data_IF_392639086642
#
_entry.id   IF_392639086642
#
_cell.length_a   1.000
_cell.length_b   1.000
_cell.length_c   1.000
_cell.angle_alpha   90.00
_cell.angle_beta   90.00
_cell.angle_gamma   90.00
#
_symmetry.space_group_name_H-M   'P 1'
#
loop_
_entity.id
_entity.type
_entity.pdbx_description
1 polymer ?
#
# COMPACT_ATOMS: atom_id res chain seq x y z
N UNK A 1 13.02 8.98 3.38
CA UNK A 1 11.48 8.83 3.27
C UNK A 1 11.42 9.74 4.21
N UNK A 2 9.81 10.52 4.53
CA UNK A 2 9.21 11.41 5.61
C UNK A 2 8.15 10.36 6.46
N UNK A 3 8.29 10.59 7.79
CA UNK A 3 7.37 10.49 8.88
C UNK A 3 6.67 11.70 9.15
N UNK A 4 5.61 11.87 9.46
CA UNK A 4 4.96 12.94 10.56
C UNK A 4 3.00 12.34 10.51
N UNK A 5 3.16 13.08 11.84
CA UNK A 5 2.28 12.42 12.72
C UNK A 5 1.46 11.04 12.55
N UNK A 6 2.44 10.00 12.30
CA UNK A 6 1.80 8.53 12.53
C UNK A 6 1.82 7.84 10.51
N UNK A 7 2.12 9.21 9.87
CA UNK A 7 2.14 8.56 8.65
C UNK A 7 3.11 8.69 8.08
N UNK A 8 3.33 7.45 7.54
CA UNK A 8 4.73 7.47 6.18
C UNK A 8 4.62 7.65 4.72
N UNK A 9 5.79 8.56 4.41
CA UNK A 9 5.29 8.93 3.21
C UNK A 9 6.72 8.13 2.27
N UNK A 10 6.07 8.18 1.04
CA UNK A 10 6.80 7.95 -0.20
C UNK A 10 6.85 8.16 -1.19
N UNK A 11 7.05 6.78 -1.97
CA UNK A 11 6.63 6.61 -3.71
C UNK A 11 6.00 5.05 -4.10
N UNK A 12 4.97 4.79 -4.49
CA UNK A 12 4.99 4.09 -5.47
C UNK A 12 4.34 4.15 -6.63
N UNK A 13 4.59 3.26 -7.78
CA UNK A 13 4.15 3.34 -9.04
C UNK A 13 4.26 4.56 -9.49
N UNK A 14 6.11 5.32 -9.32
CA UNK A 14 6.51 6.32 -9.59
C UNK A 14 5.49 8.15 -8.70
N UNK A 15 4.48 7.99 -7.85
CA UNK A 15 3.63 8.59 -7.52
C UNK A 15 3.60 8.66 -5.65
N UNK A 16 3.81 9.77 -5.38
CA UNK A 16 3.80 10.13 -3.98
C UNK A 16 2.49 9.22 -3.51
N UNK A 17 3.14 8.70 -2.26
CA UNK A 17 1.65 7.88 -1.46
C UNK A 17 2.13 8.46 0.08
N UNK A 18 1.24 8.83 0.79
CA UNK A 18 0.61 8.67 2.33
C UNK A 18 0.29 7.29 2.50
N UNK A 19 0.45 6.59 3.95
CA UNK A 19 0.07 5.49 4.01
C UNK A 19 0.44 5.38 5.52
N UNK A 20 -0.01 4.22 6.47
CA UNK A 20 0.60 3.73 7.33
C UNK A 20 0.18 2.27 7.21
N UNK A 21 0.86 1.62 8.37
CA UNK A 21 1.05 0.13 8.47
C UNK A 21 0.74 -0.24 10.38
N UNK A 22 -0.13 -0.97 10.11
CA UNK A 22 -0.43 -1.44 11.80
C UNK A 22 -0.26 -2.88 11.92
N UNK A 23 -0.22 -3.65 13.10
CA UNK A 23 -0.30 -4.70 13.25
C UNK A 23 -0.60 -4.97 14.95
N UNK A 24 -1.95 -5.92 15.30
CA UNK A 24 -2.00 -6.34 16.52
C UNK A 24 -1.32 -7.81 16.85
N UNK A 25 -0.71 -8.30 16.10
CA UNK A 25 0.07 -9.43 16.26
C UNK A 25 -0.93 -10.82 16.06
N UNK A 26 -2.10 -10.65 16.06
CA UNK A 26 -3.43 -11.38 15.28
C UNK A 26 -3.95 -10.87 13.90
N UNK A 27 -3.96 -9.44 13.82
CA UNK A 27 -4.35 -8.24 13.00
C UNK A 27 -3.92 -7.80 12.29
N UNK A 28 -3.57 -7.43 10.71
CA UNK A 28 -3.08 -6.28 9.92
C UNK A 28 -3.84 -5.73 9.41
N UNK A 29 -3.40 -4.32 9.42
CA UNK A 29 -4.05 -3.29 8.58
C UNK A 29 -2.81 -2.39 7.61
N UNK A 30 -3.22 -2.05 6.55
CA UNK A 30 -2.57 -1.32 5.67
C UNK A 30 -3.27 -0.51 5.00
N UNK A 31 -3.66 1.16 5.38
CA UNK A 31 -3.59 1.79 4.25
C UNK A 31 -2.70 2.81 3.28
N UNK A 32 -3.59 3.32 2.67
CA UNK A 32 -2.27 3.75 1.73
C UNK A 32 -3.20 5.04 0.30
N UNK A 33 -3.09 6.16 0.62
CA UNK A 33 -3.27 7.26 -0.38
C UNK A 33 -2.89 7.61 -1.19
N UNK A 34 -3.04 8.27 -2.29
CA UNK A 34 -2.10 8.37 -3.72
C UNK A 34 -2.78 9.14 -4.82
N UNK A 35 -2.99 10.73 -3.79
CA UNK A 35 -3.76 12.12 -3.68
C UNK A 35 -3.30 12.20 -5.47
N UNK A 36 -2.47 12.74 -6.09
CA UNK A 36 -2.40 12.87 -6.82
C UNK A 36 -3.17 11.65 -8.35
N UNK A 37 -3.46 10.71 -8.01
CA UNK A 37 -3.97 9.31 -8.69
C UNK A 37 -5.76 9.40 -8.57
N UNK A 38 -6.24 9.84 -7.73
CA UNK A 38 -7.48 9.66 -7.19
C UNK A 38 -7.38 8.22 -6.51
N UNK A 39 -6.74 7.72 -6.27
CA UNK A 39 -6.47 6.25 -5.72
C UNK A 39 -6.43 6.38 -4.43
N UNK A 40 -6.91 5.07 -3.34
CA UNK A 40 -6.29 4.79 -2.13
C UNK A 40 -6.81 3.08 -2.29
N UNK A 41 -6.19 2.45 -1.21
CA UNK A 41 -6.23 1.28 -0.75
C UNK A 41 -6.38 1.22 0.57
N UNK A 42 -7.08 0.06 1.12
CA UNK A 42 -7.11 -0.15 2.42
C UNK A 42 -6.91 -2.31 2.24
N UNK A 43 -6.03 -2.51 3.11
CA UNK A 43 -5.95 -4.12 3.52
C UNK A 43 -5.77 -4.15 4.69
N UNK A 44 -7.02 -5.39 4.93
CA UNK A 44 -6.93 -5.68 6.28
C UNK A 44 -6.97 -7.49 6.13
N UNK A 45 -6.35 -7.63 7.66
CA UNK A 45 -5.83 -9.30 7.71
C UNK A 45 -6.11 -9.64 8.98
N UNK A 46 -7.12 -10.76 8.90
CA UNK A 46 -7.13 -11.71 10.35
C UNK A 46 -5.91 -12.33 10.65
N UNK A 47 -4.70 -11.98 10.35
CA UNK A 47 -3.40 -12.80 10.21
C UNK A 47 -2.20 -11.43 10.66
N UNK A 48 -1.66 -11.21 11.82
CA UNK A 48 -0.74 -10.28 12.01
C UNK A 48 0.73 -10.85 11.92
N UNK A 49 1.54 -10.11 12.34
CA UNK A 49 2.98 -10.59 12.39
C UNK A 49 3.41 -9.69 13.67
N UNK A 50 4.65 -9.68 14.63
CA UNK A 50 5.33 -9.26 15.65
C UNK A 50 5.73 -7.75 15.10
N UNK A 51 6.14 -7.63 13.90
CA UNK A 51 6.57 -6.41 12.73
C UNK A 51 5.05 -5.77 12.51
N UNK A 52 5.49 -4.83 12.15
CA UNK A 52 4.41 -3.48 11.42
C UNK A 52 4.36 -3.91 10.35
N UNK A 53 5.21 -4.77 9.73
CA UNK A 53 5.13 -5.72 7.86
C UNK A 53 4.80 -6.79 7.80
N UNK A 54 4.15 -7.02 6.67
CA UNK A 54 3.83 -8.61 6.48
C UNK A 54 3.77 -9.11 4.94
N UNK A 55 4.69 -9.67 4.70
CA UNK A 55 5.01 -10.25 3.53
C UNK A 55 3.95 -10.57 2.51
N UNK A 56 2.56 -11.05 2.64
CA UNK A 56 1.27 -11.38 1.73
C UNK A 56 1.09 -9.81 1.93
N UNK A 57 1.06 -9.04 2.64
CA UNK A 57 0.71 -7.48 2.44
C UNK A 57 1.37 -6.82 1.04
N UNK A 58 2.27 -6.63 1.34
CA UNK A 58 3.21 -6.46 0.42
C UNK A 58 2.94 -6.76 -1.20
N UNK A 59 3.34 -8.31 -1.38
CA UNK A 59 2.68 -8.58 -2.56
C UNK A 59 1.32 -7.97 -3.23
N UNK A 60 0.36 -8.43 -2.14
CA UNK A 60 -1.44 -7.97 -2.72
C UNK A 60 -0.81 -6.11 -3.31
N UNK A 61 -0.13 -5.67 -2.56
CA UNK A 61 -0.49 -4.10 -2.50
C UNK A 61 0.51 -4.26 -4.02
N UNK A 62 1.42 -4.92 -4.60
CA UNK A 62 1.77 -4.88 -5.80
C UNK A 62 1.61 -5.28 -6.90
N UNK A 63 0.35 -6.13 -6.31
CA UNK A 63 -0.15 -6.61 -7.72
C UNK A 63 -1.43 -5.44 -7.87
N UNK A 64 -1.98 -4.76 -7.02
CA UNK A 64 -2.78 -3.85 -6.98
C UNK A 64 -2.44 -2.96 -7.74
N UNK A 65 -1.41 -2.48 -6.91
CA UNK A 65 -0.68 -1.12 -7.59
C UNK A 65 -0.14 -1.51 -9.52
N UNK A 66 0.46 -2.35 -9.58
CA UNK A 66 0.77 -3.10 -10.74
C UNK A 66 -0.78 -3.31 -12.12
N UNK A 67 -1.87 -3.75 -11.38
CA UNK A 67 -3.18 -3.78 -12.07
C UNK A 67 -3.74 -2.12 -12.39
N UNK A 68 -3.42 -1.35 -11.15
CA UNK A 68 -4.14 0.42 -11.61
C UNK A 68 -3.52 0.74 -12.16
N UNK A 69 -2.18 1.29 -12.04
CA UNK A 69 -1.12 2.03 -12.30
C UNK A 69 -0.37 1.72 -14.02
N UNK A 70 -0.11 0.27 -14.38
CA UNK A 70 0.20 -0.19 -15.54
C UNK A 70 -1.28 -0.90 -16.70
N UNK A 71 -2.02 -0.25 -16.36
CA UNK A 71 -3.00 -0.21 -17.09
C UNK A 71 -2.99 -0.08 -18.72
N UNK A 72 -2.23 0.92 -18.91
CA UNK A 72 -1.83 1.83 -20.06
C UNK A 72 -0.98 0.78 -20.66
N UNK A 73 0.14 -0.31 -20.45
CA UNK A 73 0.55 -1.33 -21.29
C UNK A 73 -0.11 -2.59 -21.35
N UNK A 74 -1.70 -2.43 -20.91
CA UNK A 74 -2.28 -3.27 -21.16
C UNK A 74 -3.09 -3.09 -22.79
N UNK A 75 -3.39 -1.43 -22.93
CA UNK A 75 -3.82 -1.16 -24.00
C UNK A 75 -3.11 -1.53 -25.66
N UNK A 76 -1.77 -1.74 -25.34
CA UNK A 76 -0.95 -1.96 -26.17
C UNK A 76 -0.58 -3.39 -26.42
N UNK A 77 -1.60 -4.55 -26.39
CA UNK A 77 -1.54 -5.62 -26.42
C UNK A 77 -2.89 -5.56 -26.96
#
# INVERSE_FOLDING_TARGET
>A
KGFSIGVANGVLGGKSFSGFDGSAGTFFCRSIIVPKSNFAITIMMNAGSGSGTMKAVDRLTMQIIKKHFNWWWKFWL
#
